data_IF_142142045366
#
_entry.id   IF_142142045366
#
_cell.length_a   1.000
_cell.length_b   1.000
_cell.length_c   1.000
_cell.angle_alpha   90.00
_cell.angle_beta   90.00
_cell.angle_gamma   90.00
#
_symmetry.space_group_name_H-M   'P 1'
#
loop_
_entity.id
_entity.type
_entity.pdbx_description
1 polymer ?
#
# COMPACT_ATOMS: atom_id res chain seq x y z
N UNK A 1 -30.16 -28.60 -26.83
CA UNK A 1 -28.45 -28.43 -26.60
C UNK A 1 -28.56 -27.44 -26.01
N UNK A 2 -27.87 -27.72 -24.51
CA UNK A 2 -28.10 -27.12 -23.44
C UNK A 2 -26.80 -26.38 -23.67
N UNK A 3 -25.99 -25.45 -23.77
CA UNK A 3 -24.95 -24.92 -23.14
C UNK A 3 -24.84 -24.30 -22.14
N UNK A 4 -23.79 -25.05 -21.79
CA UNK A 4 -23.37 -24.95 -20.09
C UNK A 4 -22.83 -23.89 -19.90
N UNK A 5 -23.24 -22.81 -19.55
CA UNK A 5 -22.40 -21.66 -18.86
C UNK A 5 -21.70 -21.92 -18.06
N UNK A 6 -20.50 -22.36 -17.95
CA UNK A 6 -19.92 -22.21 -17.35
C UNK A 6 -19.73 -20.76 -16.00
N UNK A 7 -19.78 -20.84 -14.50
CA UNK A 7 -19.54 -19.67 -14.11
C UNK A 7 -17.81 -19.85 -14.01
N UNK A 8 -17.82 -17.87 -14.77
CA UNK A 8 -16.22 -17.67 -14.44
C UNK A 8 -16.08 -17.23 -13.04
N UNK A 9 -14.98 -17.96 -12.47
CA UNK A 9 -14.71 -17.43 -11.46
C UNK A 9 -14.21 -16.00 -11.35
N UNK A 10 -15.38 -15.03 -10.77
CA UNK A 10 -15.25 -14.09 -10.26
C UNK A 10 -14.58 -13.82 -8.73
N UNK A 11 -13.25 -13.54 -9.19
CA UNK A 11 -12.69 -13.01 -7.50
C UNK A 11 -10.83 -12.05 -8.18
N UNK A 12 -11.78 -11.15 -9.27
CA UNK A 12 -10.60 -9.91 -9.52
C UNK A 12 -11.01 -9.05 -7.91
N UNK A 13 -10.11 -8.65 -7.39
CA UNK A 13 -9.96 -7.53 -6.16
C UNK A 13 -11.80 -6.34 -6.45
N UNK A 14 -12.63 -6.62 -5.26
CA UNK A 14 -13.44 -5.69 -5.71
C UNK A 14 -13.18 -4.26 -5.56
N UNK A 15 -13.15 -3.73 -6.35
CA UNK A 15 -12.60 -1.91 -6.41
C UNK A 15 -13.71 -1.41 -5.42
N UNK A 16 -12.64 -0.64 -4.44
CA UNK A 16 -12.92 0.24 -3.02
C UNK A 16 -12.91 -0.70 -2.43
N UNK A 17 -12.41 -2.51 -2.28
CA UNK A 17 -12.51 -3.23 -1.14
C UNK A 17 -10.92 -2.23 0.08
N UNK A 18 -11.06 -2.40 1.21
CA UNK A 18 -10.33 -1.90 1.71
C UNK A 18 -9.64 -2.84 2.76
N UNK A 19 -8.66 -3.02 3.23
CA UNK A 19 -7.54 -4.01 3.85
C UNK A 19 -6.28 -3.19 4.89
N UNK A 20 -6.67 -3.95 6.10
CA UNK A 20 -5.62 -3.56 7.08
C UNK A 20 -4.28 -4.03 6.80
N UNK A 21 -3.25 -3.85 6.74
CA UNK A 21 -1.80 -4.32 6.94
C UNK A 21 -1.56 -4.57 8.23
N UNK A 22 -1.37 -3.51 8.71
CA UNK A 22 -0.95 -3.13 10.16
C UNK A 22 -1.87 -2.09 10.64
N UNK A 23 -1.38 -1.71 11.83
CA UNK A 23 -1.83 -0.31 12.33
C UNK A 23 -1.88 0.95 11.79
N UNK A 24 -0.88 0.89 10.86
CA UNK A 24 -0.73 2.57 10.34
C UNK A 24 -0.91 2.19 8.92
N UNK A 25 -0.24 0.87 8.10
CA UNK A 25 -1.12 1.24 6.95
C UNK A 25 -2.38 0.08 6.36
N UNK A 26 -2.85 0.80 5.37
CA UNK A 26 -4.30 0.39 5.37
C UNK A 26 -4.06 0.37 3.52
N UNK A 27 -4.35 -0.78 3.10
CA UNK A 27 -4.70 -0.61 1.33
C UNK A 27 -6.00 -0.59 0.85
N UNK A 28 -6.31 -0.04 -0.23
CA UNK A 28 -7.46 0.21 -0.62
C UNK A 28 -6.96 -0.59 -2.35
N UNK A 29 -8.22 -1.14 -3.09
CA UNK A 29 -8.31 -1.54 -4.52
C UNK A 29 -8.81 -0.40 -5.18
N UNK A 30 -8.16 -0.02 -5.95
CA UNK A 30 -8.61 1.19 -7.20
C UNK A 30 -9.06 0.01 -8.39
N UNK A 31 -7.84 -0.24 -8.89
CA UNK A 31 -8.35 -1.33 -10.10
C UNK A 31 -7.56 -2.65 -9.84
N UNK A 32 -8.17 -3.81 -10.91
CA UNK A 32 -7.42 -4.87 -10.61
C UNK A 32 -5.63 -4.93 -10.86
N UNK A 33 -5.27 -3.56 -11.44
CA UNK A 33 -3.38 -3.67 -11.82
C UNK A 33 -2.91 -2.30 -10.76
N UNK A 34 -4.25 -1.71 -9.87
CA UNK A 34 -3.50 -0.66 -8.80
C UNK A 34 -4.40 -0.90 -7.27
N UNK A 35 -3.11 -0.40 -6.64
CA UNK A 35 -3.69 -0.71 -5.34
C UNK A 35 -3.03 0.66 -4.56
N UNK A 36 -3.81 1.54 -3.54
CA UNK A 36 -3.26 2.88 -2.68
C UNK A 36 -2.97 2.54 -1.62
N UNK A 37 -2.24 2.91 -0.68
CA UNK A 37 -1.95 2.52 0.48
C UNK A 37 -1.89 4.04 0.83
N UNK A 38 -2.79 4.01 2.10
CA UNK A 38 -2.82 4.95 3.23
C UNK A 38 -2.19 4.55 4.68
N UNK A 39 -2.09 5.76 5.07
CA UNK A 39 -1.30 6.08 6.11
C UNK A 39 -2.60 6.35 7.09
N UNK A 40 -2.49 5.90 8.40
CA UNK A 40 -3.34 5.51 9.44
C UNK A 40 -3.18 7.36 9.93
N UNK A 41 -3.45 7.66 11.06
CA UNK A 41 -3.30 8.87 11.76
C UNK A 41 -2.83 8.16 12.79
N UNK A 42 -1.88 8.37 13.55
CA UNK A 42 -0.75 7.50 14.24
C UNK A 42 -0.84 8.27 15.58
N UNK A 43 -1.27 7.32 16.50
CA UNK A 43 -1.18 7.95 18.07
C UNK A 43 0.13 8.36 18.61
N UNK A 44 0.49 9.37 19.24
CA UNK A 44 1.63 9.69 20.02
C UNK A 44 2.66 8.72 20.34
N UNK A 45 1.99 7.79 21.12
CA UNK A 45 2.63 6.23 21.21
C UNK A 45 3.70 5.74 19.83
N UNK A 46 2.82 6.08 18.73
CA UNK A 46 3.23 5.25 17.17
C UNK A 46 3.97 5.88 16.77
N UNK A 47 4.28 7.43 16.67
CA UNK A 47 4.91 8.38 16.02
C UNK A 47 6.46 7.78 16.15
N UNK A 48 6.91 7.53 17.33
CA UNK A 48 8.33 6.87 17.65
C UNK A 48 9.04 5.57 16.46
N UNK A 49 7.54 4.35 16.70
CA UNK A 49 7.48 3.54 15.60
C UNK A 49 6.79 3.41 13.77
N UNK A 50 6.68 4.87 14.01
CA UNK A 50 6.22 4.68 12.42
C UNK A 50 6.93 4.23 11.40
N UNK A 51 7.82 4.70 11.41
CA UNK A 51 9.15 4.23 10.23
C UNK A 51 8.84 2.40 10.18
N UNK A 52 9.52 1.94 11.38
CA UNK A 52 9.08 0.25 11.85
C UNK A 52 7.83 -0.30 11.16
N UNK A 53 7.12 0.34 11.36
CA UNK A 53 5.41 0.05 11.26
C UNK A 53 5.01 -0.02 9.94
N UNK A 54 5.75 1.26 9.23
CA UNK A 54 5.56 1.11 7.94
C UNK A 54 6.64 0.03 6.88
N UNK A 55 7.66 0.24 7.26
CA UNK A 55 8.27 -0.76 7.00
C UNK A 55 7.62 -2.49 6.75
N UNK A 56 7.26 -2.74 8.15
CA UNK A 56 6.76 -3.86 8.66
C UNK A 56 5.80 -4.29 7.39
N UNK A 57 4.72 -3.19 7.49
CA UNK A 57 3.71 -2.91 6.73
C UNK A 57 3.93 -3.17 5.54
N UNK A 58 5.35 -2.40 4.31
CA UNK A 58 5.60 -2.63 2.84
C UNK A 58 5.87 -4.39 2.60
N UNK A 59 6.95 -4.73 3.64
CA UNK A 59 7.14 -6.56 3.65
C UNK A 59 5.85 -7.30 3.77
N UNK A 60 5.10 -6.96 4.75
CA UNK A 60 4.19 -7.72 4.34
C UNK A 60 3.35 -7.54 3.43
N UNK A 61 3.04 -6.36 2.69
CA UNK A 61 2.31 -6.17 1.33
C UNK A 61 2.90 -6.68 0.38
N UNK A 62 4.48 -7.15 0.43
CA UNK A 62 5.28 -7.68 -0.78
C UNK A 62 4.90 -9.32 -0.31
N UNK A 63 4.87 -9.71 0.64
CA UNK A 63 4.64 -11.15 0.79
C UNK A 63 3.08 -11.20 0.04
N UNK A 64 1.93 -10.67 0.32
CA UNK A 64 0.63 -10.71 0.11
C UNK A 64 0.75 -10.57 -1.48
N UNK A 65 1.16 -9.44 -2.09
CA UNK A 65 1.45 -9.48 -3.50
C UNK A 65 2.15 -10.60 -4.28
N UNK A 66 3.19 -11.86 -3.93
CA UNK A 66 3.54 -12.78 -4.05
C UNK A 66 2.55 -14.08 -3.83
N UNK A 67 1.89 -13.88 -2.77
CA UNK A 67 0.90 -15.22 -2.43
C UNK A 67 -0.50 -15.04 -2.86
N UNK A 68 -1.62 -13.99 -2.47
CA UNK A 68 -3.00 -13.80 -2.13
C UNK A 68 -3.11 -14.10 -3.98
N UNK A 69 -4.20 -14.65 -4.45
CA UNK A 69 -4.40 -14.66 -5.92
C UNK A 69 -5.50 -13.69 -6.50
N UNK A 70 -5.98 -12.27 -5.13
CA UNK A 70 -6.81 -11.19 -5.68
C UNK A 70 -5.65 -10.48 -6.00
N UNK A 71 -4.22 -10.30 -5.23
CA UNK A 71 -4.10 -8.87 -5.94
C UNK A 71 -2.76 -9.31 -7.24
N UNK A 72 -2.54 -10.69 -7.43
CA UNK A 72 -1.77 -11.14 -8.81
C UNK A 72 -1.77 -9.89 -10.00
N UNK A 73 -2.99 -9.45 -10.17
CA UNK A 73 -2.99 -8.88 -11.55
C UNK A 73 -2.11 -7.35 -11.34
N UNK A 74 -1.88 -6.79 -9.67
CA UNK A 74 -1.49 -5.11 -9.56
C UNK A 74 0.02 -5.50 -10.03
N UNK A 75 0.29 -4.19 -10.31
CA UNK A 75 0.94 -3.93 -11.35
C UNK A 75 2.35 -2.78 -10.64
N UNK A 76 1.11 -1.56 -9.67
CA UNK A 76 1.45 -0.49 -9.27
C UNK A 76 0.51 -0.12 -8.03
N UNK A 77 1.62 0.45 -6.93
CA UNK A 77 0.98 0.67 -5.38
C UNK A 77 1.66 2.13 -5.62
N UNK A 78 0.25 2.51 -5.25
CA UNK A 78 0.37 4.19 -5.38
C UNK A 78 0.17 4.75 -3.42
N UNK A 79 0.82 5.89 -3.40
CA UNK A 79 0.24 6.70 -2.00
C UNK A 79 -0.09 8.36 -2.80
N UNK A 80 -1.11 8.93 -2.34
CA UNK A 80 -1.62 9.81 -2.30
C UNK A 80 -1.45 11.06 -0.67
N UNK A 81 -0.87 11.85 -0.24
CA UNK A 81 -0.64 12.30 1.02
C UNK A 81 0.40 13.53 1.10
N UNK A 82 -0.20 14.61 2.09
CA UNK A 82 0.76 15.70 3.01
C UNK A 82 2.03 15.41 3.36
N UNK A 83 1.98 14.37 3.84
CA UNK A 83 3.32 13.50 4.40
C UNK A 83 4.19 13.26 2.82
N UNK A 84 3.61 13.08 2.06
CA UNK A 84 5.04 13.02 0.62
C UNK A 84 5.67 13.95 0.77
N UNK A 85 4.50 15.19 0.83
CA UNK A 85 5.22 16.46 0.44
C UNK A 85 6.45 17.38 1.75
N UNK A 86 5.82 16.69 3.04
CA UNK A 86 6.57 17.02 4.19
C UNK A 86 7.62 16.27 4.05
N UNK A 87 7.87 15.08 3.70
CA UNK A 87 9.07 13.87 3.75
C UNK A 87 8.69 13.15 2.16
N UNK A 88 9.30 13.70 1.10
CA UNK A 88 9.25 13.37 -0.14
C UNK A 88 10.68 12.10 0.40
N UNK A 89 11.84 12.26 0.72
CA UNK A 89 13.35 11.54 0.97
C UNK A 89 13.02 10.14 1.41
N UNK A 90 11.60 10.53 2.42
CA UNK A 90 10.89 8.95 3.17
C UNK A 90 10.51 7.84 1.76
N UNK A 91 9.78 8.46 1.20
CA UNK A 91 8.79 7.91 0.05
C UNK A 91 10.40 7.45 -0.85
N UNK A 92 11.31 7.95 -1.55
CA UNK A 92 12.46 7.91 -2.04
C UNK A 92 13.39 6.77 -1.56
N UNK A 93 13.87 6.70 -0.32
CA UNK A 93 14.19 5.77 0.59
C UNK A 93 13.91 4.82 0.34
N UNK A 94 12.12 4.34 0.31
CA UNK A 94 11.60 3.31 0.37
C UNK A 94 11.01 2.61 -1.08
N UNK A 95 11.82 3.42 -2.14
CA UNK A 95 11.75 3.23 -3.48
C UNK A 95 10.51 3.78 -4.19
N UNK A 96 9.29 4.70 -3.98
CA UNK A 96 8.50 4.90 -4.52
C UNK A 96 8.91 6.25 -5.24
N UNK A 97 8.44 6.55 -6.06
CA UNK A 97 9.04 7.85 -7.49
C UNK A 97 8.01 8.81 -7.11
N UNK A 98 8.13 10.08 -7.03
CA UNK A 98 6.97 11.07 -6.88
C UNK A 98 6.30 10.92 -8.34
N UNK A 99 4.40 11.30 -8.64
CA UNK A 99 4.41 10.58 -9.92
C UNK A 99 3.20 12.02 -10.07
N UNK A 100 3.61 13.19 -10.32
CA UNK A 100 3.20 14.36 -9.28
C UNK A 100 2.34 14.93 -10.85
N UNK A 101 2.40 14.18 -12.04
CA UNK A 101 2.09 14.72 -13.82
C UNK A 101 1.28 12.97 -14.51
N UNK A 102 0.93 12.44 -13.54
CA UNK A 102 0.48 10.61 -14.03
C UNK A 102 -0.74 10.98 -14.44
N UNK A 103 -1.38 10.03 -15.53
CA UNK A 103 -2.66 10.33 -15.55
C UNK A 103 -3.76 10.11 -14.91
N UNK A 104 -3.60 9.95 -13.65
CA UNK A 104 -4.60 9.95 -12.31
C UNK A 104 -4.30 10.43 -11.12
N UNK A 105 -3.35 11.69 -11.29
CA UNK A 105 -2.65 12.44 -10.23
C UNK A 105 -3.78 13.59 -9.74
N UNK A 106 -4.37 14.54 -10.58
CA UNK A 106 -5.53 15.11 -10.74
C UNK A 106 -6.43 14.57 -9.59
N UNK A 107 -7.05 12.97 -10.48
CA UNK A 107 -8.32 12.93 -9.86
C UNK A 107 -8.33 11.94 -8.17
N UNK A 108 -6.22 11.97 -7.88
CA UNK A 108 -6.24 11.30 -6.79
C UNK A 108 -6.01 12.52 -6.03
N UNK A 109 -5.87 13.49 -5.82
CA UNK A 109 -5.79 14.75 -5.17
C UNK A 109 -7.07 15.50 -4.74
N UNK A 110 -7.63 15.36 -5.81
CA UNK A 110 -9.32 15.75 -5.73
C UNK A 110 -9.64 14.46 -4.34
N UNK A 111 -9.45 13.28 -4.69
CA UNK A 111 -10.25 12.19 -3.90
C UNK A 111 -10.17 12.19 -2.49
N UNK A 112 -8.39 12.58 -2.38
CA UNK A 112 -7.71 12.66 -1.03
C UNK A 112 -8.26 14.28 -0.37
N UNK A 113 -8.28 15.08 -1.21
CA UNK A 113 -8.90 16.44 -0.53
C UNK A 113 -10.65 16.52 -0.41
N UNK A 114 -11.31 14.98 -0.84
CA UNK A 114 -12.61 15.38 -0.62
C UNK A 114 -12.79 14.54 0.65
N UNK A 115 -11.89 13.58 1.50
CA UNK A 115 -11.80 13.04 2.56
C UNK A 115 -10.88 13.42 3.85
N UNK A 116 -10.96 15.23 4.09
CA UNK A 116 -10.67 15.39 5.15
C UNK A 116 -10.24 15.36 6.42
N UNK A 117 -11.59 14.15 6.87
CA UNK A 117 -11.54 13.73 8.27
C UNK A 117 -9.65 12.57 8.70
N UNK A 118 -9.38 12.31 7.63
CA UNK A 118 -8.40 12.12 7.81
C UNK A 118 -6.78 12.83 7.49
N UNK A 119 -7.35 13.83 8.11
CA UNK A 119 -6.11 14.82 7.50
C UNK A 119 -5.86 16.21 8.91
N UNK A 120 -4.92 16.13 9.56
CA UNK A 120 -5.04 16.58 10.70
C UNK A 120 -5.23 17.93 10.15
N UNK A 121 -6.02 19.01 11.00
CA UNK A 121 -6.74 20.26 10.94
C UNK A 121 -5.20 21.08 10.05
N UNK A 122 -4.30 21.42 10.79
CA UNK A 122 -3.19 22.36 10.54
C UNK A 122 -2.83 21.71 9.36
N UNK A 123 -2.52 20.40 9.02
CA UNK A 123 -2.47 20.36 7.44
C UNK A 123 -2.81 20.13 6.27
N UNK A 124 -4.45 20.24 6.76
CA UNK A 124 -5.92 20.42 5.51
C UNK A 124 -5.11 21.82 4.42
N UNK A 125 -4.05 22.21 4.78
CA UNK A 125 -3.92 23.44 3.71
C UNK A 125 -2.69 23.28 2.91
N UNK A 126 -1.88 22.24 3.34
CA UNK A 126 -0.77 21.38 2.96
C UNK A 126 -1.15 20.75 1.09
N UNK A 127 -0.52 21.21 0.04
CA UNK A 127 -0.70 20.47 -1.09
C UNK A 127 -0.49 18.89 -1.22
N UNK A 128 -1.16 17.89 -1.06
CA UNK A 128 -0.71 16.39 -1.25
C UNK A 128 0.63 16.22 -2.41
N UNK A 129 1.18 15.64 -2.19
CA UNK A 129 1.74 14.77 -4.00
C UNK A 129 1.11 13.31 -3.73
N UNK A 130 1.75 13.07 -4.48
CA UNK A 130 1.78 11.34 -5.00
C UNK A 130 3.08 10.67 -5.26
N UNK A 131 2.78 9.46 -4.79
CA UNK A 131 3.80 8.51 -5.30
C UNK A 131 3.82 7.37 -5.50
N UNK A 132 4.32 6.75 -6.13
CA UNK A 132 4.43 5.44 -7.39
C UNK A 132 5.41 4.25 -6.70
N UNK A 133 5.11 3.30 -6.24
CA UNK A 133 6.21 1.83 -7.20
C UNK A 133 5.79 0.70 -7.78
N UNK A 134 6.71 0.04 -8.55
CA UNK A 134 6.38 -0.98 -9.77
C UNK A 134 5.67 -2.12 -8.56
N UNK A 135 5.06 -3.48 -8.43
CA UNK A 135 5.27 -4.67 -8.17
C UNK A 135 6.60 -4.83 -7.83
N UNK A 136 7.29 -4.58 -8.73
CA UNK A 136 8.42 -5.94 -9.36
C UNK A 136 9.27 -5.01 -8.15
N UNK A 137 9.04 -3.57 -8.22
CA UNK A 137 10.56 -2.87 -7.41
C UNK A 137 10.20 -3.69 -5.66
N UNK A 138 8.78 -3.13 -5.25
CA UNK A 138 8.01 -2.88 -4.26
C UNK A 138 8.88 -4.86 -3.53
N UNK A 139 8.45 -6.07 -4.43
CA UNK A 139 9.13 -7.79 -3.96
C UNK A 139 10.00 -7.57 -3.64
N UNK A 140 10.77 -7.07 -4.97
CA UNK A 140 12.56 -6.60 -4.76
C UNK A 140 13.11 -5.91 -3.38
N UNK A 141 12.72 -5.23 -3.26
CA UNK A 141 13.21 -4.29 -1.78
C UNK A 141 12.65 -5.12 -0.66
N UNK A 142 11.22 -5.18 -0.51
CA UNK A 142 10.92 -5.78 0.75
C UNK A 142 10.89 -7.27 1.10
N UNK A 143 10.74 -8.03 -0.15
CA UNK A 143 10.50 -9.65 0.18
C UNK A 143 11.82 -10.29 0.98
N UNK A 144 11.10 -10.73 2.31
CA UNK A 144 11.89 -11.27 3.10
C UNK A 144 12.00 -12.64 2.69
N UNK A 145 13.88 -12.92 2.40
CA UNK A 145 14.23 -13.99 2.39
C UNK A 145 13.69 -15.07 3.30
N UNK A 146 13.41 -16.27 2.06
CA UNK A 146 12.90 -17.25 3.02
C UNK A 146 13.58 -17.76 3.77
N UNK A 147 14.45 -17.75 3.74
CA UNK A 147 16.13 -18.42 4.66
C UNK A 147 15.89 -17.58 6.07
N UNK A 148 15.15 -16.79 6.48
CA UNK A 148 14.79 -15.70 7.64
C UNK A 148 13.41 -16.61 8.35
N UNK A 149 12.98 -17.07 7.78
CA UNK A 149 11.55 -18.01 8.07
C UNK A 149 11.61 -19.42 8.50
N UNK A 150 12.59 -19.90 7.66
CA UNK A 150 13.22 -21.61 8.52
C UNK A 150 14.22 -21.17 9.98
N UNK A 151 15.00 -20.24 10.52
CA UNK A 151 15.51 -20.84 11.13
C UNK A 151 14.77 -20.19 12.59
N UNK A 152 13.53 -18.90 12.24
CA UNK A 152 12.68 -18.56 13.65
C UNK A 152 11.83 -19.87 14.15
N UNK A 153 11.57 -21.09 13.63
CA UNK A 153 10.72 -22.13 13.92
C UNK A 153 11.60 -22.78 14.22
N UNK A 154 13.15 -23.00 14.63
CA UNK A 154 13.75 -23.60 15.43
C UNK A 154 14.27 -23.71 16.85
N UNK A 155 13.97 -21.99 17.14
CA UNK A 155 14.67 -21.36 19.14
C UNK A 155 13.39 -21.53 19.32
N UNK A 156 12.85 -22.81 19.67
CA UNK A 156 11.70 -22.38 20.36
C UNK A 156 11.52 -23.58 21.45
N UNK A 157 12.64 -24.56 21.73
CA UNK A 157 12.70 -25.28 22.35
C UNK A 157 14.57 -25.68 22.62
N UNK A 158 15.02 -24.81 24.00
CA UNK A 158 15.91 -25.58 24.62
C UNK A 158 15.61 -24.36 26.16
#
# INVERSE_FOLDING_TARGET
>A
MSIESSPEPKVDGVVGEQFYINEVLICEVESAEELSIHLSAVSEDNKRRLAFLMKSGLERLAEMLEREARLKKTKRITVTSWIITEHSNLFRKAGFTLDNQGINYIRDIERYKSNLENIPPEKRGVEPERAIISREELVKRYRRSPFILKNLKEERYY
#
